data_IF_848743851872
#
_entry.id   IF_848743851872
#
_cell.length_a   1.000
_cell.length_b   1.000
_cell.length_c   1.000
_cell.angle_alpha   90.00
_cell.angle_beta   90.00
_cell.angle_gamma   90.00
#
_symmetry.space_group_name_H-M   'P 1'
#
loop_
_entity.id
_entity.type
_entity.pdbx_description
1 polymer ?
#
# COMPACT_ATOMS: atom_id res chain seq x y z
N UNK A 1 15.26 -41.07 -10.45
CA UNK A 1 15.77 -40.02 -11.33
C UNK A 1 15.45 -38.54 -9.69
N UNK A 2 15.97 -38.71 -8.65
CA UNK A 2 15.36 -38.24 -7.76
C UNK A 2 16.49 -37.25 -6.80
N UNK A 3 17.84 -37.44 -7.00
CA UNK A 3 18.97 -37.45 -6.21
C UNK A 3 19.52 -36.64 -6.62
N UNK A 4 19.26 -35.44 -8.25
CA UNK A 4 20.22 -34.63 -8.11
C UNK A 4 19.80 -33.40 -7.46
N UNK A 5 18.64 -32.95 -7.57
CA UNK A 5 18.04 -31.92 -6.61
C UNK A 5 18.84 -31.05 -5.49
N UNK A 6 19.12 -31.95 -4.49
CA UNK A 6 19.38 -32.12 -3.30
C UNK A 6 21.10 -31.49 -2.98
N UNK A 7 21.50 -31.75 -4.33
CA UNK A 7 23.13 -31.02 -4.74
C UNK A 7 23.48 -29.48 -4.46
N UNK A 8 21.93 -29.14 -5.59
CA UNK A 8 22.22 -27.75 -5.89
C UNK A 8 21.44 -26.84 -5.10
N UNK A 9 20.71 -27.31 -4.17
CA UNK A 9 20.10 -26.64 -3.09
C UNK A 9 21.74 -26.58 -1.66
N UNK A 10 22.31 -27.69 -1.68
CA UNK A 10 23.35 -27.42 -0.40
C UNK A 10 24.28 -26.83 -1.25
N UNK A 11 24.62 -26.45 -2.33
CA UNK A 11 26.02 -25.89 -2.95
C UNK A 11 25.20 -24.47 -2.62
N UNK A 12 23.99 -23.85 -3.12
CA UNK A 12 23.55 -22.76 -3.15
C UNK A 12 23.32 -21.84 -1.64
N UNK A 13 23.42 -23.24 -0.44
CA UNK A 13 22.84 -23.20 0.73
C UNK A 13 24.63 -22.74 1.30
N UNK A 14 25.60 -23.04 1.15
CA UNK A 14 26.72 -23.14 1.53
C UNK A 14 27.51 -21.65 1.33
N UNK A 15 27.01 -21.56 -0.37
CA UNK A 15 27.06 -20.27 -1.26
C UNK A 15 26.64 -19.16 -0.35
N UNK A 16 25.39 -19.28 0.18
CA UNK A 16 25.16 -18.25 0.45
C UNK A 16 25.36 -17.87 1.64
N UNK A 17 25.38 -18.82 2.82
CA UNK A 17 25.91 -18.80 4.21
C UNK A 17 27.19 -17.92 4.00
N UNK A 18 28.44 -18.24 3.02
CA UNK A 18 29.77 -17.78 2.61
C UNK A 18 29.60 -16.32 1.97
N UNK A 19 28.40 -15.86 1.54
CA UNK A 19 28.42 -14.51 1.07
C UNK A 19 28.06 -14.02 2.17
N UNK A 20 26.71 -14.42 3.30
CA UNK A 20 26.73 -13.67 4.51
C UNK A 20 27.63 -13.32 5.02
N UNK A 21 28.58 -14.80 5.65
CA UNK A 21 29.15 -14.28 5.99
C UNK A 21 30.87 -13.39 5.86
N UNK A 22 30.89 -13.52 4.62
CA UNK A 22 31.83 -12.44 3.88
C UNK A 22 31.73 -11.18 4.30
N UNK A 23 29.91 -10.79 3.89
CA UNK A 23 29.86 -9.22 4.11
C UNK A 23 29.35 -8.71 5.50
N UNK A 24 29.16 -10.02 6.32
CA UNK A 24 29.26 -9.53 7.59
C UNK A 24 30.32 -9.19 8.52
N UNK A 25 31.52 -10.40 8.00
CA UNK A 25 32.83 -9.68 8.37
C UNK A 25 33.14 -8.39 7.65
N UNK A 26 33.11 -8.34 6.82
CA UNK A 26 33.75 -7.08 5.81
C UNK A 26 32.66 -5.83 6.43
N UNK A 27 31.48 -5.71 6.77
CA UNK A 27 30.84 -4.78 7.63
C UNK A 27 31.60 -4.68 9.06
N UNK A 28 31.71 -5.63 10.01
CA UNK A 28 32.40 -5.55 11.09
C UNK A 28 33.56 -4.83 10.92
N UNK A 29 34.67 -5.04 10.03
CA UNK A 29 36.07 -5.21 9.31
C UNK A 29 35.83 -3.44 9.01
N UNK A 30 34.92 -2.55 8.73
CA UNK A 30 34.87 -1.85 7.85
C UNK A 30 34.57 -0.22 9.05
N UNK A 31 34.53 -1.09 10.36
CA UNK A 31 34.16 -0.30 11.25
C UNK A 31 32.58 0.31 11.41
N UNK A 32 31.27 -0.18 10.43
CA UNK A 32 30.52 -0.39 10.52
C UNK A 32 29.58 0.05 11.63
N UNK A 33 30.02 -0.90 12.55
CA UNK A 33 29.60 -0.88 14.33
C UNK A 33 30.25 -0.15 15.09
N UNK A 34 30.92 0.58 14.92
CA UNK A 34 32.17 1.44 15.50
C UNK A 34 31.18 2.79 16.17
N UNK A 35 31.10 2.94 17.06
CA UNK A 35 29.47 3.67 17.62
C UNK A 35 30.08 5.40 17.50
N UNK A 36 30.66 5.72 16.28
CA UNK A 36 30.70 7.14 16.48
C UNK A 36 29.80 7.69 16.31
N UNK A 37 29.02 7.17 16.10
CA UNK A 37 27.15 8.05 15.44
C UNK A 37 26.41 8.33 17.14
N UNK A 38 26.54 7.89 18.00
CA UNK A 38 25.94 8.28 19.26
C UNK A 38 27.15 9.69 19.74
N UNK A 39 28.10 9.44 19.52
CA UNK A 39 29.03 10.22 20.29
C UNK A 39 29.32 11.52 19.69
N UNK A 40 28.85 11.41 18.05
CA UNK A 40 29.16 12.61 17.17
C UNK A 40 28.05 13.60 17.74
N UNK A 41 28.46 14.89 16.86
CA UNK A 41 28.34 16.26 16.96
C UNK A 41 26.82 16.13 15.86
N UNK A 42 26.72 15.42 15.39
CA UNK A 42 26.01 15.26 14.33
C UNK A 42 24.42 14.05 14.50
N UNK A 43 24.77 13.24 15.34
CA UNK A 43 24.06 12.24 15.87
C UNK A 43 22.21 12.92 15.68
N UNK A 44 21.47 13.61 15.47
CA UNK A 44 20.31 14.43 15.36
C UNK A 44 20.33 14.69 13.71
N UNK A 45 21.47 15.07 12.91
CA UNK A 45 21.18 15.10 11.36
C UNK A 45 21.32 13.72 10.96
N UNK A 46 21.86 12.66 11.66
CA UNK A 46 21.38 11.42 10.98
C UNK A 46 20.70 10.43 11.41
N UNK A 47 19.94 10.70 12.52
CA UNK A 47 18.46 10.35 13.02
C UNK A 47 17.42 11.36 12.36
N UNK A 48 17.08 12.18 12.14
CA UNK A 48 16.35 13.25 11.53
C UNK A 48 16.41 12.60 9.82
N UNK A 49 17.61 12.10 8.82
CA UNK A 49 18.06 11.60 7.70
C UNK A 49 17.17 10.27 7.90
N UNK A 50 17.78 9.30 8.45
CA UNK A 50 17.16 7.56 8.39
C UNK A 50 15.39 7.88 8.71
N UNK A 51 15.42 8.87 10.40
CA UNK A 51 14.06 8.53 10.18
C UNK A 51 12.80 8.36 8.88
N UNK A 52 13.76 9.73 7.91
CA UNK A 52 12.63 10.44 6.83
C UNK A 52 12.76 9.52 5.75
N UNK A 53 14.10 8.97 5.45
CA UNK A 53 14.20 7.51 4.49
C UNK A 53 13.28 6.33 5.11
N UNK A 54 13.23 5.65 5.99
CA UNK A 54 12.94 4.90 6.82
C UNK A 54 11.13 5.27 6.40
N UNK A 55 10.68 5.78 6.93
CA UNK A 55 9.24 7.02 6.55
C UNK A 55 8.84 6.59 4.83
N UNK A 56 9.53 6.92 3.83
CA UNK A 56 9.26 6.76 2.58
C UNK A 56 10.00 5.47 2.16
N UNK A 57 10.09 4.60 2.83
CA UNK A 57 10.30 3.23 2.33
C UNK A 57 8.96 2.94 2.46
N UNK A 58 8.96 2.51 3.63
CA UNK A 58 7.18 2.08 4.48
C UNK A 58 6.17 2.37 3.74
N UNK A 59 6.18 4.11 3.81
CA UNK A 59 5.34 4.41 2.81
C UNK A 59 4.99 3.95 1.32
N UNK A 60 6.11 4.25 0.59
CA UNK A 60 6.23 3.36 -0.70
C UNK A 60 5.83 1.92 -0.66
N UNK A 61 6.31 1.13 0.42
CA UNK A 61 5.52 -0.75 0.56
C UNK A 61 4.22 -0.64 0.56
N UNK A 62 3.89 0.18 1.72
CA UNK A 62 2.43 0.17 2.13
C UNK A 62 1.35 0.55 0.37
N UNK A 63 1.88 1.38 -0.47
CA UNK A 63 1.17 1.96 -1.70
C UNK A 63 1.55 0.58 -2.59
N UNK A 64 2.49 -0.23 -2.47
CA UNK A 64 2.50 -1.21 -3.15
C UNK A 64 1.81 -2.15 -3.13
N UNK A 65 2.10 -2.34 -1.81
CA UNK A 65 1.28 -3.24 -1.22
C UNK A 65 -0.08 -3.28 -0.99
N UNK A 66 -0.80 -1.78 -0.81
CA UNK A 66 -2.09 -1.93 -1.06
C UNK A 66 -2.74 -1.95 -2.48
N UNK A 67 -1.74 -1.74 -3.28
CA UNK A 67 -2.42 -1.83 -5.31
C UNK A 67 -1.94 -3.50 -5.63
N UNK A 68 -0.83 -4.09 -5.21
CA UNK A 68 -0.91 -5.00 -4.89
C UNK A 68 -2.26 -6.58 -4.48
N UNK A 69 -2.57 -5.77 -3.68
CA UNK A 69 -4.16 -6.20 -2.99
C UNK A 69 -4.99 -6.05 -3.60
N UNK A 70 -5.24 -4.62 -3.95
CA UNK A 70 -6.28 -4.23 -4.65
C UNK A 70 -6.21 -5.03 -6.65
N UNK A 71 -5.41 -5.53 -6.94
CA UNK A 71 -5.22 -6.28 -8.32
C UNK A 71 -5.72 -7.68 -7.93
N UNK A 72 -5.83 -8.14 -6.83
CA UNK A 72 -5.63 -9.92 -6.73
C UNK A 72 -4.67 -10.65 -7.02
N UNK A 73 -3.35 -10.09 -7.03
CA UNK A 73 -1.70 -10.42 -7.38
C UNK A 73 -2.20 -11.72 -6.15
N UNK A 74 -2.67 -11.32 -4.71
CA UNK A 74 -1.93 -11.89 -3.56
C UNK A 74 -2.94 -12.59 -2.83
N UNK A 75 -4.71 -12.77 -3.57
CA UNK A 75 -5.35 -13.35 -3.42
C UNK A 75 -5.40 -15.51 -3.30
N UNK A 76 -3.92 -15.60 -3.97
CA UNK A 76 -4.20 -16.68 -3.90
C UNK A 76 -3.56 -17.54 -2.91
N UNK A 77 -2.42 -16.84 -2.59
CA UNK A 77 -1.27 -17.33 -1.70
C UNK A 77 -1.55 -16.45 -0.02
N UNK A 78 -2.17 -15.55 0.26
CA UNK A 78 -2.21 -14.91 1.46
C UNK A 78 -3.44 -14.79 2.18
N UNK A 79 -3.83 -15.12 2.97
CA UNK A 79 -5.40 -14.88 3.84
C UNK A 79 -5.48 -13.67 4.09
N UNK A 80 -6.63 -13.17 3.67
CA UNK A 80 -7.08 -11.64 3.58
C UNK A 80 -6.94 -11.12 5.02
N UNK A 81 -6.96 -11.41 6.17
CA UNK A 81 -7.02 -10.76 7.50
C UNK A 81 -5.54 -10.67 7.64
N UNK A 82 -4.42 -11.34 7.30
CA UNK A 82 -2.87 -11.13 7.46
C UNK A 82 -2.31 -10.13 6.65
N UNK A 83 -2.96 -10.11 5.43
CA UNK A 83 -2.73 -9.12 4.17
C UNK A 83 -2.57 -7.28 4.66
N UNK A 84 -4.31 -7.52 5.39
CA UNK A 84 -5.07 -6.26 5.46
C UNK A 84 -4.29 -5.63 7.17
N UNK A 85 -3.58 -6.24 7.85
CA UNK A 85 -2.92 -6.06 9.55
C UNK A 85 -1.35 -5.76 8.52
N UNK A 86 -0.75 -6.26 8.00
CA UNK A 86 0.67 -6.13 7.29
C UNK A 86 0.55 -4.84 6.69
N UNK A 87 -0.71 -4.23 5.95
CA UNK A 87 -0.65 -2.95 5.26
C UNK A 87 -1.52 -1.85 6.02
N UNK A 88 -2.02 -1.97 7.26
CA UNK A 88 -2.12 -1.27 8.20
C UNK A 88 -0.85 -0.91 9.31
N UNK A 89 -0.05 -1.76 9.74
CA UNK A 89 0.61 -1.86 10.21
C UNK A 89 1.89 -0.63 9.50
N UNK A 90 2.42 -1.13 8.56
CA UNK A 90 3.53 -0.43 8.09
C UNK A 90 2.95 0.62 7.40
N UNK A 91 1.93 1.30 7.52
CA UNK A 91 1.10 2.48 6.91
C UNK A 91 1.22 3.25 8.52
N UNK A 92 0.80 2.58 9.48
CA UNK A 92 1.55 3.30 11.19
C UNK A 92 2.75 3.81 11.15
N UNK A 93 3.31 2.80 10.79
CA UNK A 93 4.88 2.86 11.67
C UNK A 93 5.14 3.97 10.77
N UNK A 94 5.00 3.93 9.29
CA UNK A 94 5.64 5.48 8.01
C UNK A 94 5.16 6.56 8.86
N UNK A 95 3.87 6.68 9.20
CA UNK A 95 3.32 7.77 10.06
C UNK A 95 4.05 8.34 11.13
N UNK A 96 4.14 7.17 11.95
CA UNK A 96 5.14 7.58 13.18
C UNK A 96 6.22 7.88 12.71
N UNK A 97 7.45 7.48 12.38
CA UNK A 97 8.37 7.97 11.67
C UNK A 97 8.21 9.24 11.10
N UNK A 98 7.36 9.22 10.52
CA UNK A 98 7.34 10.98 9.11
C UNK A 98 7.04 11.94 10.63
N UNK A 99 6.23 11.53 11.86
CA UNK A 99 6.14 12.45 13.02
C UNK A 99 7.50 12.58 13.72
N UNK A 100 8.19 11.45 13.99
CA UNK A 100 9.34 11.65 14.37
C UNK A 100 10.64 12.17 13.28
N UNK A 101 10.69 12.35 12.25
CA UNK A 101 10.93 12.65 11.72
C UNK A 101 11.06 14.76 11.46
N UNK A 102 9.80 14.94 11.20
CA UNK A 102 9.59 16.45 11.92
C UNK A 102 9.87 16.79 13.31
N UNK A 103 9.53 15.85 13.92
CA UNK A 103 9.64 16.23 15.52
C UNK A 103 11.44 16.49 15.85
N UNK A 104 12.48 15.72 14.88
CA UNK A 104 13.48 15.61 15.47
C UNK A 104 13.84 16.80 14.38
N UNK A 105 13.42 17.78 14.05
CA UNK A 105 13.92 19.01 13.33
C UNK A 105 13.85 19.88 14.73
N UNK A 106 13.23 19.84 15.28
CA UNK A 106 12.87 21.03 16.64
C UNK A 106 14.30 20.99 17.38
N UNK A 107 15.09 19.50 17.55
CA UNK A 107 16.12 19.78 18.27
C UNK A 107 17.59 19.96 16.90
N UNK A 108 17.33 20.24 16.10
CA UNK A 108 17.90 19.95 14.39
C UNK A 108 19.53 21.65 15.23
N UNK A 109 20.90 21.77 14.98
CA UNK A 109 21.49 22.36 15.30
C UNK A 109 21.47 23.32 13.98
N UNK A 110 21.14 22.98 12.91
CA UNK A 110 21.80 23.44 11.49
C UNK A 110 20.45 24.74 10.80
N UNK A 111 19.44 24.40 11.39
CA UNK A 111 18.25 25.29 11.30
C UNK A 111 17.45 25.41 12.76
N UNK A 112 16.97 26.55 12.88
CA UNK A 112 16.04 26.75 13.87
C UNK A 112 14.76 26.85 13.39
N UNK A 113 13.93 25.23 13.82
CA UNK A 113 12.50 24.98 13.18
C UNK A 113 11.95 25.42 14.63
N UNK A 114 10.62 25.73 14.59
CA UNK A 114 9.38 25.98 15.31
C UNK A 114 8.23 25.06 15.38
N UNK A 115 7.65 25.10 16.70
CA UNK A 115 6.30 24.00 16.38
C UNK A 115 5.79 24.09 15.57
N UNK A 116 5.48 25.51 14.83
CA UNK A 116 4.88 26.16 13.76
C UNK A 116 5.22 25.63 12.61
N UNK A 117 6.38 25.31 12.57
CA UNK A 117 7.19 25.45 11.16
C UNK A 117 6.76 23.36 10.65
N UNK A 118 6.58 22.46 11.51
CA UNK A 118 6.62 21.23 11.34
C UNK A 118 5.33 20.95 10.88
N UNK A 119 3.98 22.01 11.62
CA UNK A 119 2.52 21.45 11.55
C UNK A 119 1.97 22.55 10.18
N UNK A 120 2.29 23.74 10.04
CA UNK A 120 2.03 24.73 9.26
C UNK A 120 2.84 24.80 8.09
N UNK A 121 2.43 24.17 6.54
CA UNK A 121 3.21 24.79 5.46
C UNK A 121 3.77 25.62 4.96
N UNK A 122 5.04 25.68 4.65
CA UNK A 122 5.63 26.67 3.80
C UNK A 122 6.27 27.62 4.72
N UNK A 123 5.81 27.67 5.99
CA UNK A 123 6.68 28.41 7.30
C UNK A 123 7.91 28.02 7.49
N UNK A 124 8.96 26.69 6.86
CA UNK A 124 10.21 26.98 7.59
C UNK A 124 11.49 27.04 6.95
N UNK A 125 12.23 27.55 7.79
CA UNK A 125 13.69 27.79 7.52
C UNK A 125 14.06 27.68 6.18
N UNK A 126 14.28 26.41 5.83
CA UNK A 126 14.68 25.58 4.84
C UNK A 126 13.89 25.28 4.08
N UNK A 127 14.14 26.26 2.30
CA UNK A 127 13.44 25.44 1.51
C UNK A 127 12.18 25.36 1.73
N UNK A 128 11.09 26.36 2.21
CA UNK A 128 10.37 26.53 2.93
C UNK A 128 9.48 25.49 1.48
N UNK A 129 9.08 26.07 0.69
CA UNK A 129 8.16 25.25 -0.11
C UNK A 129 8.15 23.67 -0.59
N UNK A 130 9.51 23.26 -0.33
CA UNK A 130 10.23 21.89 -0.07
C UNK A 130 9.59 21.24 0.61
N UNK A 131 9.95 21.75 1.81
CA UNK A 131 9.40 21.50 3.37
C UNK A 131 7.98 21.00 3.53
N UNK A 132 7.28 22.61 3.28
CA UNK A 132 5.71 22.60 2.83
C UNK A 132 5.43 21.54 2.16
N UNK A 133 5.53 20.23 1.02
CA UNK A 133 5.54 19.76 0.72
C UNK A 133 4.83 18.61 1.63
N UNK A 134 5.91 18.33 2.24
CA UNK A 134 6.24 17.05 3.62
C UNK A 134 5.19 17.70 4.70
N UNK A 135 5.07 18.48 5.12
CA UNK A 135 3.45 19.32 6.09
C UNK A 135 2.76 19.03 4.94
N UNK A 136 2.06 19.00 4.23
CA UNK A 136 1.13 18.80 3.41
C UNK A 136 0.86 17.37 3.36
N UNK A 137 1.98 16.55 2.72
CA UNK A 137 1.82 15.08 2.94
C UNK A 137 1.61 14.45 3.81
N UNK A 138 2.28 14.63 4.96
CA UNK A 138 1.76 14.49 6.95
C UNK A 138 0.47 14.71 7.32
N UNK A 139 -0.34 15.82 6.92
CA UNK A 139 -1.61 16.44 7.07
C UNK A 139 -2.54 15.40 6.30
N UNK A 140 -2.14 14.67 5.02
CA UNK A 140 -2.70 13.77 4.49
C UNK A 140 -2.86 12.66 4.92
N UNK A 141 -1.90 12.20 4.90
CA UNK A 141 -1.32 10.69 6.02
C UNK A 141 -1.72 10.74 7.12
N UNK A 142 -2.10 11.82 7.63
CA UNK A 142 -3.12 11.73 9.57
C UNK A 142 -4.41 11.55 9.17
N UNK A 143 -4.45 12.02 7.95
CA UNK A 143 -5.98 11.93 7.45
C UNK A 143 -6.71 10.29 7.18
N UNK A 144 -5.84 9.95 5.93
CA UNK A 144 -5.74 8.75 5.42
C UNK A 144 -5.68 7.08 6.04
N UNK A 145 -4.44 7.45 7.50
CA UNK A 145 -4.17 6.23 7.77
C UNK A 145 -5.23 5.49 8.90
N UNK A 146 -5.65 6.86 9.97
CA UNK A 146 -6.55 6.13 10.89
C UNK A 146 -8.26 6.21 10.13
N UNK A 147 -8.85 6.67 9.07
CA UNK A 147 -9.66 6.24 8.27
C UNK A 147 -10.75 5.06 8.48
N UNK A 148 -9.26 4.67 7.74
CA UNK A 148 -9.81 2.72 7.41
C UNK A 148 -10.10 2.10 9.22
N UNK A 149 -9.50 2.10 10.45
CA UNK A 149 -10.36 2.00 11.36
C UNK A 149 -11.98 2.91 11.60
N UNK A 150 -11.98 3.80 11.15
CA UNK A 150 -13.15 4.58 11.41
C UNK A 150 -13.95 4.89 10.25
N UNK A 151 -13.63 4.37 8.86
CA UNK A 151 -14.78 3.71 8.07
C UNK A 151 -16.34 2.86 8.19
N UNK A 152 -16.51 1.95 9.31
CA UNK A 152 -17.56 1.58 9.99
C UNK A 152 -18.49 1.88 10.44
N UNK A 153 -18.25 3.52 11.36
CA UNK A 153 -18.81 3.74 11.92
C UNK A 153 -19.01 5.66 11.38
N UNK A 154 -18.33 6.02 10.68
CA UNK A 154 -18.27 7.23 9.89
C UNK A 154 -18.35 7.30 8.21
N UNK A 155 -18.11 6.43 7.75
CA UNK A 155 -17.76 6.67 5.98
C UNK A 155 -18.55 5.81 5.08
N UNK A 156 -19.54 5.94 4.31
CA UNK A 156 -19.75 4.97 3.57
C UNK A 156 -18.56 4.58 2.34
N UNK A 157 -18.44 2.98 2.23
CA UNK A 157 -17.61 2.91 1.18
C UNK A 157 -16.87 3.07 0.18
N UNK A 158 -17.76 4.45 -0.59
CA UNK A 158 -17.36 5.23 -1.68
C UNK A 158 -16.77 6.45 -0.78
N UNK A 159 -17.21 6.77 0.14
CA UNK A 159 -16.47 7.88 0.76
C UNK A 159 -14.96 7.96 1.13
N UNK A 160 -14.97 6.55 1.71
CA UNK A 160 -13.56 6.11 2.20
C UNK A 160 -12.76 5.87 1.49
N UNK A 161 -13.57 5.38 0.02
CA UNK A 161 -12.28 5.18 -0.55
C UNK A 161 -11.55 6.44 -2.09
N UNK A 162 -12.55 7.33 -1.92
CA UNK A 162 -12.38 8.69 -2.57
C UNK A 162 -11.09 9.16 -1.66
N UNK A 163 -11.04 9.19 -0.02
CA UNK A 163 -10.37 9.71 0.91
C UNK A 163 -9.18 9.29 0.92
N UNK A 164 -9.38 7.62 0.57
CA UNK A 164 -8.18 6.64 0.66
C UNK A 164 -7.39 6.86 -0.74
N UNK A 165 -7.70 7.64 -2.00
CA UNK A 165 -7.05 7.94 -3.08
C UNK A 165 -6.05 9.04 -2.93
N UNK A 166 -6.26 9.95 -1.54
CA UNK A 166 -5.23 11.11 -1.78
C UNK A 166 -3.81 10.16 -0.91
N UNK A 167 -3.94 9.19 -0.53
CA UNK A 167 -2.66 8.01 -0.24
C UNK A 167 -1.54 8.66 -1.69
N UNK A 168 -2.04 8.53 -2.71
CA UNK A 168 -1.19 8.59 -3.65
C UNK A 168 -0.67 9.98 -3.99
N UNK A 169 -1.49 10.65 -3.96
CA UNK A 169 -0.85 12.27 -3.78
C UNK A 169 0.07 12.49 -2.51
N UNK A 170 -0.31 12.44 -1.38
CA UNK A 170 0.35 12.68 -0.59
C UNK A 170 1.77 11.58 -0.98
N UNK A 171 1.90 10.15 -1.58
CA UNK A 171 3.10 9.89 -1.87
C UNK A 171 3.90 10.80 -2.95
N UNK A 172 3.25 11.10 -4.18
CA UNK A 172 3.95 12.26 -4.88
C UNK A 172 4.17 13.08 -3.83
N UNK A 173 3.38 14.07 -2.99
CA UNK A 173 4.11 14.92 -2.36
C UNK A 173 5.24 14.72 -1.18
N UNK A 174 5.58 13.42 -0.77
CA UNK A 174 6.74 13.14 -0.44
C UNK A 174 8.08 12.73 -1.14
N UNK A 175 7.36 12.42 -2.35
CA UNK A 175 8.54 12.28 -3.18
C UNK A 175 9.38 13.52 -3.58
N UNK A 176 8.46 14.33 -3.72
CA UNK A 176 8.63 15.67 -4.46
C UNK A 176 9.47 16.51 -3.45
N UNK A 177 9.10 16.24 -2.00
CA UNK A 177 9.55 16.66 -0.66
C UNK A 177 11.25 16.02 -0.44
N UNK A 178 11.34 14.80 -0.64
CA UNK A 178 12.64 14.23 -0.14
C UNK A 178 13.42 14.51 -1.78
N UNK A 179 13.46 14.38 -2.87
CA UNK A 179 14.20 14.76 -4.07
C UNK A 179 14.13 16.83 -4.12
N UNK A 180 13.75 17.37 -3.29
CA UNK A 180 13.40 19.29 -3.50
C UNK A 180 14.27 19.43 -1.94
N UNK A 181 13.97 19.21 -0.68
CA UNK A 181 14.46 19.39 0.38
C UNK A 181 15.61 18.52 0.93
N UNK A 182 16.38 17.31 0.00
CA UNK A 182 17.29 16.64 0.66
C UNK A 182 18.44 17.31 -0.01
N UNK A 183 19.62 16.89 0.77
CA UNK A 183 20.54 17.54 0.33
C UNK A 183 21.64 16.13 -0.43
N UNK A 184 21.03 15.22 -0.37
CA UNK A 184 21.57 13.67 -0.59
C UNK A 184 20.93 13.22 -1.76
N UNK A 185 20.01 14.00 -2.73
CA UNK A 185 19.65 14.10 -4.01
C UNK A 185 20.52 13.98 -5.10
N UNK A 186 20.94 14.53 -5.11
CA UNK A 186 22.52 14.16 -6.39
C UNK A 186 23.44 12.49 -6.21
N UNK A 187 23.05 11.44 -4.36
CA UNK A 187 23.64 10.43 -4.44
C UNK A 187 22.88 9.63 -5.71
N UNK A 188 23.32 8.59 -6.13
CA UNK A 188 22.73 7.52 -7.07
C UNK A 188 22.08 6.59 -6.40
N UNK A 189 22.34 6.21 -4.96
CA UNK A 189 21.59 5.29 -4.13
C UNK A 189 20.07 6.14 -3.41
N UNK A 190 20.02 7.35 -3.13
CA UNK A 190 18.93 8.15 -2.99
C UNK A 190 17.71 8.43 -4.48
N UNK A 191 18.70 8.34 -5.68
CA UNK A 191 17.76 8.89 -6.77
C UNK A 191 17.52 7.45 -6.99
N UNK A 192 17.90 6.15 -6.91
CA UNK A 192 17.52 4.92 -7.39
C UNK A 192 16.24 4.77 -6.18
N UNK A 193 16.52 5.06 -4.95
CA UNK A 193 15.08 4.26 -4.40
C UNK A 193 13.97 5.39 -4.32
N UNK A 194 14.02 6.66 -4.95
CA UNK A 194 13.01 7.21 -5.37
C UNK A 194 12.43 7.16 -7.10
N UNK A 195 13.29 6.84 -8.15
CA UNK A 195 13.02 6.58 -9.25
C UNK A 195 12.76 5.36 -9.01
N UNK A 196 12.87 4.09 -8.22
CA UNK A 196 12.00 2.59 -8.51
C UNK A 196 11.26 2.60 -7.66
N UNK A 197 11.28 3.14 -6.85
CA UNK A 197 9.49 3.33 -5.93
C UNK A 197 8.63 4.11 -7.05
N UNK A 198 8.59 5.18 -7.39
CA UNK A 198 7.68 5.77 -8.25
C UNK A 198 7.76 4.73 -9.75
N UNK A 199 8.56 4.07 -10.10
CA UNK A 199 8.31 3.33 -11.17
C UNK A 199 7.25 2.14 -10.61
N UNK A 200 7.86 1.14 -9.74
CA UNK A 200 6.88 0.23 -9.26
C UNK A 200 5.67 0.92 -9.52
N UNK A 201 5.31 1.96 -8.73
CA UNK A 201 4.44 1.89 -8.22
C UNK A 201 3.40 2.60 -9.78
N UNK A 202 3.85 3.06 -10.37
CA UNK A 202 3.57 3.27 -11.84
C UNK A 202 2.91 1.84 -12.80
N UNK A 203 3.73 1.39 -12.74
CA UNK A 203 3.52 0.12 -13.29
C UNK A 203 2.28 -0.63 -12.61
N UNK A 204 2.29 -0.79 -11.44
CA UNK A 204 1.34 -1.50 -10.85
C UNK A 204 -0.27 -0.68 -11.04
N UNK A 205 0.23 0.58 -10.63
CA UNK A 205 -1.05 1.52 -10.96
C UNK A 205 -1.55 1.36 -12.43
N UNK A 206 -0.82 1.41 -13.21
CA UNK A 206 -1.59 0.85 -14.55
C UNK A 206 -2.10 0.01 -14.83
N UNK A 207 -1.45 -1.53 -14.27
CA UNK A 207 -2.07 -3.02 -14.35
C UNK A 207 -3.34 -3.11 -13.86
N UNK A 208 -3.53 -2.46 -12.21
CA UNK A 208 -4.46 -2.21 -11.53
C UNK A 208 -5.81 -1.48 -12.83
N UNK A 209 -5.50 -0.71 -13.34
CA UNK A 209 -6.14 0.05 -14.02
C UNK A 209 -6.76 -0.77 -15.21
N UNK A 210 -5.44 -1.31 -16.02
CA UNK A 210 -6.10 -2.50 -17.25
C UNK A 210 -7.04 -3.33 -17.05
N UNK A 211 -6.84 -4.48 -15.65
CA UNK A 211 -7.59 -5.23 -15.19
C UNK A 211 -9.24 -5.10 -14.82
N UNK A 212 -8.73 -3.78 -14.42
CA UNK A 212 -10.18 -3.56 -14.30
C UNK A 212 -10.94 -2.97 -15.74
N UNK A 213 -10.29 -2.58 -16.27
CA UNK A 213 -10.87 -2.23 -18.19
C UNK A 213 -11.31 -3.17 -18.71
N UNK A 214 -10.31 -4.33 -18.80
CA UNK A 214 -10.74 -5.66 -18.91
C UNK A 214 -11.96 -6.11 -18.22
N UNK A 215 -12.08 -5.87 -17.10
CA UNK A 215 -13.02 -6.73 -16.35
C UNK A 215 -14.52 -6.19 -16.43
N UNK A 216 -14.78 -4.76 -17.01
CA UNK A 216 -15.47 -4.22 -17.66
C UNK A 216 -16.37 -4.20 -19.02
N UNK A 217 -15.20 -4.24 -20.05
CA UNK A 217 -15.16 -4.66 -21.58
C UNK A 217 -15.48 -6.01 -21.16
N UNK A 218 -15.37 -6.94 -20.37
CA UNK A 218 -15.87 -8.55 -20.73
C UNK A 218 -16.85 -8.24 -20.00
N UNK A 219 -17.80 -7.46 -19.47
CA UNK A 219 -19.22 -7.48 -19.23
C UNK A 219 -20.26 -6.81 -20.28
N UNK A 220 -20.03 -7.19 -21.55
CA UNK A 220 -21.51 -7.17 -22.62
C UNK A 220 -21.78 -8.37 -23.02
N UNK A 221 -22.50 -9.19 -22.50
CA UNK A 221 -23.51 -10.43 -23.65
C UNK A 221 -24.57 -11.11 -23.01
N UNK A 222 -24.44 -11.69 -21.63
CA UNK A 222 -25.16 -12.40 -20.85
C UNK A 222 -26.36 -11.70 -19.83
N UNK A 223 -26.43 -10.61 -20.24
CA UNK A 223 -27.40 -9.29 -19.67
C UNK A 223 -28.73 -9.58 -20.30
N UNK A 224 -28.39 -9.67 -21.82
CA UNK A 224 -29.69 -9.55 -22.66
C UNK A 224 -30.10 -10.76 -23.00
N UNK A 225 -29.71 -12.14 -22.65
CA UNK A 225 -29.86 -13.43 -22.86
C UNK A 225 -30.61 -14.15 -21.74
N UNK A 226 -31.55 -13.57 -20.79
CA UNK A 226 -32.31 -14.26 -20.09
C UNK A 226 -33.81 -13.58 -20.53
N UNK A 227 -34.13 -14.72 -21.54
CA UNK A 227 -36.00 -13.89 -21.31
C UNK A 227 -36.61 -13.96 -20.13
N UNK A 228 -37.57 -12.83 -20.15
CA UNK A 228 -38.25 -12.41 -19.20
C UNK A 228 -39.01 -13.95 -18.63
N UNK A 229 -38.86 -14.40 -17.45
CA UNK A 229 -39.30 -15.48 -16.77
C UNK A 229 -40.50 -15.68 -17.16
N UNK A 230 -41.15 -16.23 -18.13
CA UNK A 230 -42.89 -16.47 -18.31
C UNK A 230 -43.06 -16.94 -17.02
N UNK A 231 -43.77 -16.58 -16.29
CA UNK A 231 -44.46 -16.24 -15.12
C UNK A 231 -45.51 -17.33 -14.96
N UNK A 232 -45.27 -18.99 -14.16
CA UNK A 232 -45.84 -19.64 -14.00
C UNK A 232 -47.22 -19.79 -13.85
N UNK A 233 -48.43 -18.74 -14.60
CA UNK A 233 -49.14 -18.15 -14.57
C UNK A 233 -50.07 -18.77 -15.77
N UNK A 234 -49.68 -19.52 -16.59
CA UNK A 234 -50.15 -19.82 -18.32
C UNK A 234 -50.45 -21.67 -18.06
N UNK A 235 -50.10 -21.88 -16.95
CA UNK A 235 -50.00 -23.49 -16.57
C UNK A 235 -51.65 -24.19 -16.06
N UNK A 236 -52.58 -23.76 -17.11
CA UNK A 236 -53.72 -24.00 -16.74
C UNK A 236 -53.77 -25.69 -16.84
N UNK A 237 -53.94 -26.17 -15.82
CA UNK A 237 -54.40 -28.05 -15.61
C UNK A 237 -55.81 -28.25 -16.42
N UNK A 238 -55.69 -29.33 -17.20
CA UNK A 238 -56.69 -29.93 -18.12
C UNK A 238 -57.53 -30.61 -17.17
N UNK A 239 -58.65 -30.57 -16.38
CA UNK A 239 -59.46 -31.61 -15.50
C UNK A 239 -59.61 -32.32 -16.34
N UNK A 240 -59.80 -33.74 -15.74
CA UNK A 240 -60.61 -34.84 -16.27
C UNK A 240 -62.53 -34.34 -15.94
N UNK A 241 -63.27 -34.82 -17.34
CA UNK A 241 -64.56 -34.85 -17.28
C UNK A 241 -65.32 -35.54 -16.64
N UNK A 242 -65.71 -35.69 -15.18
CA UNK A 242 -66.08 -37.12 -14.67
C UNK A 242 -67.79 -36.68 -15.93
N UNK A 243 -67.78 -38.07 -16.59
CA UNK A 243 -68.81 -38.60 -17.11
C UNK A 243 -69.98 -39.25 -15.86
N UNK A 244 -71.04 -38.28 -15.59
CA UNK A 244 -71.82 -38.85 -14.69
C UNK A 244 -72.88 -40.13 -15.85
N UNK A 245 -73.16 -41.41 -15.42
CA UNK A 245 -73.77 -42.35 -15.87
C UNK A 245 -75.09 -42.20 -15.17
N UNK A 246 -76.57 -41.67 -15.70
CA UNK A 246 -77.47 -41.99 -14.65
C UNK A 246 -78.05 -43.60 -14.78
N UNK A 247 -78.98 -43.93 -13.58
CA UNK A 247 -79.34 -44.86 -13.23
C UNK A 247 -80.71 -44.87 -13.92
N UNK A 248 -81.58 -45.53 -14.39
CA UNK A 248 -82.77 -45.99 -14.28
C UNK A 248 -83.60 -46.13 -13.04
N UNK A 249 -84.98 -45.71 -13.11
CA UNK A 249 -85.73 -45.70 -11.92
C UNK A 249 -86.48 -46.83 -12.05
N UNK A 250 -86.66 -47.94 -11.25
CA UNK A 250 -87.30 -48.81 -10.87
C UNK A 250 -88.20 -48.47 -10.10
N UNK A 251 -89.81 -47.77 -9.96
CA UNK A 251 -90.76 -47.56 -8.53
C UNK A 251 -91.98 -47.14 -9.53
#
# INVERSE_FOLDING_TARGET
MENESNWIDNVSLVFSLLVIGLAGGWLVYSGTFENGIITSDNLIWHLIRSAGIASYILLTLSVLWGLALSSSVVKSWSPGPLTMVLHSTISWLSLVLALIHGLLLLVDKYFSYQVTDIFVPFTGPYRAFATGLGTLAFWILVIVTPSFALKKRFFSHRVWKTLHYLSYAAFMLVTAHGLMAGTDAPNVGFQLLFGISVLLTLILLGYRIGVKQAAAKAKPAHARSQPPARTAADAVPDAPIIRQRATPSEG
#
